data_IF_246834446101
#
_entry.id   IF_246834446101
#
_cell.length_a   1.000
_cell.length_b   1.000
_cell.length_c   1.000
_cell.angle_alpha   90.00
_cell.angle_beta   90.00
_cell.angle_gamma   90.00
#
_symmetry.space_group_name_H-M   'P 1'
#
loop_
_entity.id
_entity.type
_entity.pdbx_description
1 polymer ?
#
# COMPACT_ATOMS: atom_id res chain seq x y z
N UNK A 1 -14.49 -16.72 -19.35
CA UNK A 1 -13.42 -17.91 -19.67
C UNK A 1 -13.68 -18.27 -18.16
N UNK A 2 -14.22 -19.05 -17.69
CA UNK A 2 -14.54 -20.03 -16.74
C UNK A 2 -12.68 -21.13 -16.00
N UNK A 3 -12.48 -20.36 -15.50
CA UNK A 3 -10.99 -20.62 -14.89
C UNK A 3 -11.00 -22.06 -14.47
N UNK A 4 -10.61 -23.37 -14.41
CA UNK A 4 -10.51 -24.10 -13.52
C UNK A 4 -10.31 -23.53 -12.35
N UNK A 5 -10.81 -24.57 -10.98
CA UNK A 5 -11.03 -24.38 -9.90
C UNK A 5 -9.20 -24.29 -9.15
N UNK A 6 -8.09 -25.13 -9.54
CA UNK A 6 -6.84 -25.13 -9.51
C UNK A 6 -6.60 -23.66 -10.29
N UNK A 7 -6.70 -23.43 -11.15
CA UNK A 7 -5.27 -22.30 -12.07
C UNK A 7 -6.31 -21.06 -10.90
N UNK A 8 -7.41 -20.91 -10.55
CA UNK A 8 -8.20 -19.56 -9.64
C UNK A 8 -7.52 -20.00 -8.55
N UNK A 9 -7.09 -20.63 -7.96
CA UNK A 9 -6.62 -20.98 -6.30
C UNK A 9 -4.94 -20.60 -6.81
N UNK A 10 -4.99 -20.97 -7.16
CA UNK A 10 -3.02 -21.04 -7.59
C UNK A 10 -2.75 -18.83 -8.11
N UNK A 11 -3.86 -19.05 -9.09
CA UNK A 11 -3.72 -17.14 -9.40
C UNK A 11 -4.06 -16.40 -8.49
N UNK A 12 -5.51 -16.60 -7.50
CA UNK A 12 -5.29 -16.29 -6.06
C UNK A 12 -3.85 -16.27 -5.02
N UNK A 13 -3.52 -16.86 -5.00
CA UNK A 13 -1.99 -17.24 -4.22
C UNK A 13 -1.07 -16.47 -4.89
N UNK A 14 -0.46 -16.08 -6.05
CA UNK A 14 0.28 -15.06 -6.78
C UNK A 14 0.12 -13.93 -6.32
N UNK A 15 -1.77 -13.48 -6.64
CA UNK A 15 -1.87 -12.66 -6.17
C UNK A 15 -1.67 -12.26 -4.97
N UNK A 16 -2.16 -12.63 -3.95
CA UNK A 16 -1.83 -12.29 -2.65
C UNK A 16 -0.15 -12.18 -2.46
N UNK A 17 0.40 -13.29 -2.76
CA UNK A 17 1.35 -13.20 -2.09
C UNK A 17 2.45 -11.58 -2.70
N UNK A 18 1.74 -11.54 -3.69
CA UNK A 18 2.35 -9.90 -4.62
C UNK A 18 1.96 -8.50 -3.58
N UNK A 19 0.55 -9.03 -2.91
CA UNK A 19 0.16 -7.67 -2.25
C UNK A 19 0.93 -7.98 -0.79
N UNK A 20 1.50 -8.94 -0.13
CA UNK A 20 1.99 -8.88 0.86
C UNK A 20 3.04 -8.93 0.61
N UNK A 21 4.14 -9.41 -0.41
CA UNK A 21 5.39 -8.70 -0.43
C UNK A 21 5.36 -7.50 -0.73
N UNK A 22 4.58 -6.95 -1.61
CA UNK A 22 4.68 -5.38 -1.50
C UNK A 22 4.05 -4.77 0.09
N UNK A 23 3.47 -4.92 0.55
CA UNK A 23 2.97 -4.58 2.27
C UNK A 23 4.45 -4.84 3.34
N UNK A 24 4.85 -6.01 3.47
CA UNK A 24 5.69 -6.23 4.47
C UNK A 24 6.92 -5.30 4.03
N UNK A 25 7.24 -5.44 2.25
CA UNK A 25 8.98 -4.21 2.21
C UNK A 25 7.94 -3.09 2.82
N UNK A 26 7.16 -2.45 2.75
CA UNK A 26 6.73 -0.72 3.28
C UNK A 26 6.68 -1.33 5.02
N UNK A 27 7.13 -1.93 5.48
CA UNK A 27 7.00 -1.89 7.15
C UNK A 27 8.56 -2.17 7.37
N UNK A 28 9.14 -3.32 6.82
CA UNK A 28 10.20 -3.11 6.31
C UNK A 28 12.05 -2.07 7.12
N UNK A 29 11.24 -0.97 6.11
CA UNK A 29 12.07 0.32 6.05
C UNK A 29 11.99 1.00 7.14
N UNK A 30 11.10 0.95 8.13
CA UNK A 30 10.44 1.69 9.21
C UNK A 30 11.53 1.42 10.37
N UNK A 31 12.27 0.40 10.22
CA UNK A 31 13.00 0.33 11.56
C UNK A 31 14.39 0.30 10.60
N UNK A 32 14.62 0.44 9.34
CA UNK A 32 16.46 0.72 9.53
C UNK A 32 16.04 2.39 9.19
N UNK A 33 15.60 3.08 9.47
CA UNK A 33 15.38 4.36 9.53
C UNK A 33 16.79 4.73 10.14
N UNK A 34 16.98 4.64 11.21
CA UNK A 34 17.95 4.81 12.04
C UNK A 34 19.16 4.79 11.78
N UNK A 35 19.91 3.65 11.28
CA UNK A 35 20.63 2.59 10.22
C UNK A 35 21.36 3.84 9.27
N UNK A 36 20.43 4.12 8.35
CA UNK A 36 20.28 4.95 7.31
C UNK A 36 20.41 6.27 7.01
N UNK A 37 20.03 7.22 8.45
CA UNK A 37 20.67 8.60 8.92
C UNK A 37 22.14 8.41 9.20
N UNK A 38 22.23 7.53 10.16
CA UNK A 38 23.62 7.37 10.62
C UNK A 38 24.93 7.17 9.16
N UNK A 39 24.71 5.82 8.42
CA UNK A 39 25.09 6.04 6.83
C UNK A 39 25.14 7.18 6.28
N UNK A 40 23.81 7.79 6.53
CA UNK A 40 23.80 9.00 4.92
C UNK A 40 24.51 10.32 5.64
N UNK A 41 24.35 10.24 7.09
CA UNK A 41 24.50 11.43 7.63
C UNK A 41 23.30 12.46 7.81
N UNK A 42 22.47 11.94 7.30
CA UNK A 42 20.80 12.97 7.36
C UNK A 42 20.13 13.19 8.55
N UNK A 43 19.22 14.06 8.52
CA UNK A 43 17.81 14.72 9.64
C UNK A 43 17.22 13.50 9.46
N UNK A 44 16.22 13.67 10.35
CA UNK A 44 15.16 12.97 10.45
C UNK A 44 14.22 12.92 9.58
N UNK A 45 13.84 14.71 9.51
CA UNK A 45 13.27 14.72 8.78
C UNK A 45 13.64 14.34 7.14
N UNK A 46 14.46 14.74 6.70
CA UNK A 46 14.75 13.83 5.18
C UNK A 46 14.77 12.30 5.25
N UNK A 47 15.42 11.71 6.27
CA UNK A 47 14.90 10.35 6.39
C UNK A 47 13.23 9.72 6.01
N UNK A 48 12.66 10.53 6.66
CA UNK A 48 10.93 10.23 6.73
C UNK A 48 10.20 10.26 5.27
N UNK A 49 11.19 10.70 4.49
CA UNK A 49 10.72 10.99 3.03
C UNK A 49 10.87 9.38 2.30
N UNK A 50 11.27 8.63 2.87
CA UNK A 50 11.07 6.93 2.28
C UNK A 50 10.57 6.63 2.80
N UNK A 51 9.52 6.94 3.82
CA UNK A 51 8.59 6.34 4.28
C UNK A 51 7.16 6.83 3.62
N UNK A 52 6.73 8.51 4.48
CA UNK A 52 6.07 9.34 3.93
C UNK A 52 5.67 9.49 2.31
N UNK A 53 6.81 9.55 1.24
CA UNK A 53 6.77 9.52 0.36
C UNK A 53 6.44 8.20 -0.59
N UNK A 54 6.54 7.02 0.24
CA UNK A 54 6.03 5.93 0.10
C UNK A 54 4.32 5.94 -0.07
N UNK A 55 4.36 6.36 1.12
CA UNK A 55 2.61 5.84 1.28
C UNK A 55 2.26 7.20 0.03
N UNK A 56 2.69 8.08 -0.01
CA UNK A 56 2.20 9.31 -0.85
C UNK A 56 1.74 8.66 -2.04
N UNK A 57 2.93 8.30 -2.54
CA UNK A 57 2.84 7.52 -3.88
C UNK A 57 1.88 6.21 -4.05
N UNK A 58 1.78 5.40 -3.31
CA UNK A 58 1.05 4.53 -3.06
C UNK A 58 -0.33 5.09 -3.19
N UNK A 59 -0.95 5.99 -2.59
CA UNK A 59 -2.10 6.78 -2.45
C UNK A 59 -2.26 7.21 -3.23
N UNK A 60 -1.66 8.53 -3.95
CA UNK A 60 -2.47 8.79 -5.45
C UNK A 60 -1.52 7.51 -6.61
N UNK A 61 -1.44 6.62 -6.70
CA UNK A 61 -1.04 5.55 -7.62
C UNK A 61 -2.85 4.79 -7.36
N UNK A 62 -3.16 4.17 -6.46
CA UNK A 62 -4.16 3.38 -6.40
C UNK A 62 -5.08 3.62 -7.30
N UNK A 63 -6.00 5.02 -7.27
CA UNK A 63 -7.01 5.63 -8.10
C UNK A 63 -6.69 5.30 -9.60
N UNK A 64 -5.19 5.74 -9.74
CA UNK A 64 -5.02 5.79 -11.09
C UNK A 64 -4.54 3.87 -12.18
N UNK A 65 -4.28 3.23 -10.75
CA UNK A 65 -4.22 1.58 -11.10
C UNK A 65 -5.36 0.94 -11.49
N UNK A 66 -6.60 1.28 -11.02
CA UNK A 66 -8.16 0.73 -11.49
C UNK A 66 -8.61 0.99 -13.17
N UNK A 67 -7.52 2.33 -13.71
CA UNK A 67 -7.55 2.99 -15.08
C UNK A 67 -6.61 1.96 -16.18
N UNK A 68 -5.49 1.71 -15.22
CA UNK A 68 -3.93 0.84 -16.23
C UNK A 68 -4.73 -0.27 -16.11
N UNK A 69 -5.36 -1.17 -14.81
CA UNK A 69 -6.85 -2.02 -15.27
C UNK A 69 -7.20 -2.12 -16.22
N UNK A 70 -7.81 -1.43 -16.70
CA UNK A 70 -9.14 -1.24 -17.90
C UNK A 70 -8.37 -0.85 -19.13
N UNK A 71 -6.88 -0.58 -19.16
CA UNK A 71 -6.24 0.24 -20.63
C UNK A 71 -5.49 -1.27 -20.58
N UNK A 72 -4.86 -1.85 -19.93
CA UNK A 72 -3.82 -3.00 -20.06
C UNK A 72 -4.39 -4.44 -19.87
N UNK A 73 -3.95 -5.25 -20.77
CA UNK A 73 -4.23 -6.83 -20.49
C UNK A 73 -3.45 -6.89 -18.72
N UNK A 74 -4.58 -8.07 -18.28
CA UNK A 74 -4.36 -8.57 -16.90
C UNK A 74 -3.09 -8.88 -16.78
N UNK A 75 -2.14 -9.90 -17.74
CA UNK A 75 -0.90 -10.58 -17.57
C UNK A 75 0.32 -9.21 -17.54
N UNK A 76 0.16 -8.60 -18.64
CA UNK A 76 0.96 -7.68 -18.63
C UNK A 76 0.97 -6.96 -17.84
N UNK A 77 -0.48 -5.85 -17.15
CA UNK A 77 0.06 -4.96 -16.11
C UNK A 77 0.85 -5.90 -15.42
N UNK A 78 0.23 -7.09 -14.39
CA UNK A 78 1.02 -7.21 -13.54
C UNK A 78 2.29 -7.66 -13.90
N UNK A 79 2.80 -8.10 -14.57
CA UNK A 79 4.37 -8.29 -14.96
C UNK A 79 5.26 -7.22 -14.84
N UNK A 80 4.83 -6.10 -15.59
CA UNK A 80 4.99 -4.68 -15.55
C UNK A 80 5.52 -3.97 -14.39
N UNK A 81 4.34 -4.63 -13.27
CA UNK A 81 3.99 -3.99 -12.02
C UNK A 81 5.04 -4.64 -11.49
N UNK A 82 5.20 -6.13 -11.30
CA UNK A 82 6.33 -6.38 -10.28
C UNK A 82 7.80 -6.73 -11.22
N UNK A 83 7.77 -6.53 -12.49
CA UNK A 83 8.82 -6.17 -12.63
C UNK A 83 9.82 -4.90 -12.41
N UNK A 84 8.58 -3.47 -12.18
CA UNK A 84 9.41 -2.50 -12.09
C UNK A 84 9.63 -2.90 -10.14
N UNK A 85 8.91 -3.04 -9.28
CA UNK A 85 9.43 -3.63 -8.17
C UNK A 85 10.80 -4.35 -7.88
N UNK A 86 10.79 -5.02 -9.16
CA UNK A 86 11.87 -5.80 -8.48
C UNK A 86 13.37 -5.01 -9.12
N UNK A 87 13.41 -4.32 -10.33
CA UNK A 87 14.00 -3.00 -10.78
C UNK A 87 14.54 -2.22 -9.43
N UNK A 88 13.10 -1.80 -8.99
CA UNK A 88 13.39 -0.61 -7.79
C UNK A 88 14.22 -1.50 -6.77
N UNK A 89 13.80 -2.74 -6.15
CA UNK A 89 14.58 -3.38 -5.25
C UNK A 89 15.73 -3.37 -5.33
N UNK A 90 16.43 -3.82 -6.47
CA UNK A 90 17.61 -3.68 -6.90
C UNK A 90 18.27 -2.56 -7.06
N UNK A 91 17.90 -1.60 -7.31
CA UNK A 91 18.38 -0.09 -7.25
C UNK A 91 18.53 0.19 -6.04
N UNK A 92 17.15 -0.19 -4.85
CA UNK A 92 17.64 -0.18 -3.10
C UNK A 92 19.11 -1.04 -2.82
N UNK A 93 19.25 -2.12 -3.00
CA UNK A 93 20.29 -2.95 -2.89
C UNK A 93 21.87 -2.37 -3.21
N UNK A 94 21.64 -1.90 -4.46
CA UNK A 94 23.37 -1.81 -4.53
C UNK A 94 23.52 -0.11 -4.59
N UNK A 95 22.71 0.67 -3.65
CA UNK A 95 22.66 2.38 -3.59
C UNK A 95 23.30 2.54 -2.66
N UNK A 96 24.42 3.21 -2.89
CA UNK A 96 25.39 3.86 -1.51
C UNK A 96 24.90 5.48 -1.20
N UNK A 97 24.21 5.67 -1.48
CA UNK A 97 23.49 7.50 -0.96
C UNK A 97 22.41 7.04 -0.91
N UNK A 98 21.37 8.19 -0.06
CA UNK A 98 20.09 8.69 0.03
C UNK A 98 19.40 8.43 -1.27
N UNK A 99 19.91 9.78 -2.16
CA UNK A 99 18.70 10.12 -3.31
C UNK A 99 18.48 8.28 -4.26
N UNK A 100 19.39 7.59 -4.68
CA UNK A 100 18.71 6.43 -5.28
C UNK A 100 17.95 5.73 -4.43
N UNK A 101 18.49 5.17 -2.88
CA UNK A 101 17.42 4.66 -2.12
C UNK A 101 16.08 5.42 -2.47
N UNK A 102 15.88 7.01 -2.11
CA UNK A 102 14.92 7.26 -2.15
C UNK A 102 13.90 7.01 -3.48
N UNK A 103 14.69 7.20 -4.64
CA UNK A 103 13.82 6.83 -5.83
C UNK A 103 13.84 5.56 -6.21
N UNK A 104 14.64 4.13 -5.50
CA UNK A 104 14.13 3.00 -5.22
C UNK A 104 12.55 2.76 -4.47
N UNK A 105 12.44 3.96 -3.17
CA UNK A 105 11.88 3.58 -2.94
C UNK A 105 10.19 3.84 -3.32
N UNK A 106 10.50 5.40 -4.33
CA UNK A 106 9.27 5.84 -4.70
C UNK A 106 8.18 5.27 -5.89
N UNK A 107 9.98 4.39 -6.64
CA UNK A 107 9.34 2.92 -8.15
C UNK A 107 8.67 1.82 -7.00
N UNK A 108 9.28 1.54 -5.75
CA UNK A 108 8.54 0.35 -5.42
C UNK A 108 6.85 0.91 -4.94
N UNK A 109 6.98 2.00 -4.49
CA UNK A 109 5.64 2.94 -4.24
C UNK A 109 4.77 2.73 -5.67
N UNK A 110 5.15 2.96 -6.58
CA UNK A 110 4.48 2.61 -7.76
C UNK A 110 3.88 1.28 -8.16
N UNK A 111 5.34 1.02 -8.03
CA UNK A 111 4.83 -0.71 -8.19
C UNK A 111 3.40 -1.30 -7.27
N UNK A 112 3.99 -0.93 -5.98
CA UNK A 112 3.02 -1.73 -4.98
C UNK A 112 1.72 -0.90 -5.27
N UNK A 113 1.39 -0.18 -5.39
CA UNK A 113 0.01 0.87 -5.30
C UNK A 113 -0.54 0.10 -6.54
N UNK A 114 0.11 -0.09 -7.63
CA UNK A 114 -0.21 -0.85 -8.84
C UNK A 114 -1.15 -2.42 -8.15
N UNK A 115 0.13 -3.09 -7.59
CA UNK A 115 0.04 -4.69 -7.71
C UNK A 115 -1.48 -4.79 -6.52
N UNK A 116 -1.43 -3.89 -5.55
CA UNK A 116 -2.53 -3.78 -4.49
C UNK A 116 -3.88 -4.20 -4.86
N UNK A 117 -4.19 -2.54 -5.51
CA UNK A 117 -5.21 -2.44 -6.36
C UNK A 117 -5.69 -3.37 -7.10
N UNK A 118 -4.57 -3.87 -8.13
CA UNK A 118 -4.80 -4.85 -9.04
C UNK A 118 -5.14 -6.30 -8.41
N UNK A 119 -4.42 -6.64 -7.58
CA UNK A 119 -5.25 -8.11 -6.61
C UNK A 119 -6.20 -7.72 -6.67
N UNK A 120 -6.57 -6.76 -5.51
CA UNK A 120 -8.45 -6.33 -4.82
C UNK A 120 -9.14 -6.57 -6.15
N UNK A 121 -8.89 -6.00 -7.09
CA UNK A 121 -9.78 -6.21 -8.62
C UNK A 121 -9.83 -7.33 -9.40
N UNK A 122 -8.69 -8.11 -9.53
CA UNK A 122 -8.54 -9.49 -10.32
C UNK A 122 -9.17 -10.31 -9.18
N UNK A 123 -9.18 -10.57 -7.71
CA UNK A 123 -9.35 -11.07 -7.19
C UNK A 123 -11.25 -11.21 -6.99
N UNK A 124 -11.72 -10.28 -6.81
CA UNK A 124 -12.90 -9.76 -7.16
C UNK A 124 -13.91 -10.28 -8.27
N UNK A 125 -13.05 -10.38 -9.83
CA UNK A 125 -13.44 -10.81 -10.82
C UNK A 125 -13.30 -12.58 -10.97
N UNK A 126 -12.67 -13.23 -10.39
CA UNK A 126 -12.01 -14.18 -10.27
C UNK A 126 -12.86 -15.18 -9.74
N UNK A 127 -13.74 -14.46 -8.35
CA UNK A 127 -14.45 -14.91 -7.47
C UNK A 127 -16.19 -14.56 -7.86
N UNK A 128 -16.76 -16.27 -7.37
CA UNK A 128 -18.29 -16.17 -7.13
C UNK A 128 -18.97 -15.24 -6.55
N UNK A 129 -19.64 -14.38 -6.75
CA UNK A 129 -20.73 -13.62 -5.86
C UNK A 129 -20.58 -14.60 -4.39
N UNK A 130 -20.76 -15.53 -4.59
CA UNK A 130 -21.17 -16.31 -3.15
C UNK A 130 -19.82 -16.86 -2.20
N UNK A 131 -18.85 -15.95 -2.62
CA UNK A 131 -17.32 -15.95 -2.33
C UNK A 131 -16.76 -15.09 -1.84
N UNK A 132 -17.24 -13.48 -1.96
CA UNK A 132 -16.71 -12.24 -2.44
C UNK A 132 -16.37 -12.04 -1.29
N UNK A 133 -16.58 -12.13 -0.05
CA UNK A 133 -16.86 -11.91 1.31
C UNK A 133 -15.48 -12.84 2.04
N UNK A 134 -15.61 -14.10 1.90
CA UNK A 134 -14.11 -14.85 2.50
C UNK A 134 -12.98 -14.65 1.62
N UNK A 135 -13.02 -14.07 0.10
CA UNK A 135 -11.67 -13.49 -0.70
C UNK A 135 -11.25 -12.05 -0.22
N UNK A 136 -12.43 -11.49 0.41
CA UNK A 136 -11.96 -9.63 0.46
C UNK A 136 -11.06 -9.93 2.11
N UNK A 137 -11.80 -11.02 2.65
CA UNK A 137 -11.28 -11.56 4.71
C UNK A 137 -9.48 -11.70 4.43
N UNK A 138 -9.28 -12.75 3.10
CA UNK A 138 -8.42 -13.48 2.93
C UNK A 138 -7.44 -12.57 2.26
N UNK A 139 -7.91 -11.53 1.40
CA UNK A 139 -6.90 -10.62 1.23
C UNK A 139 -6.73 -9.61 2.13
N UNK A 140 -7.65 -9.13 3.28
CA UNK A 140 -7.36 -8.27 4.10
C UNK A 140 -6.50 -9.25 5.42
N UNK A 141 -6.67 -10.08 6.03
CA UNK A 141 -5.48 -10.72 6.28
C UNK A 141 -4.05 -10.67 5.93
N UNK A 142 -4.19 -11.02 4.29
CA UNK A 142 -2.47 -10.49 4.10
C UNK A 142 -1.89 -8.92 4.40
N UNK A 143 -2.76 -7.90 3.75
CA UNK A 143 -2.91 -6.39 4.75
C UNK A 143 -2.46 -6.27 6.29
N UNK A 144 -2.99 -6.81 6.96
CA UNK A 144 -2.77 -6.84 8.21
C UNK A 144 -1.52 -7.61 8.65
N UNK A 145 -1.47 -8.85 7.98
CA UNK A 145 0.00 -9.47 8.21
C UNK A 145 1.64 -8.95 7.74
N UNK A 146 1.54 -8.00 6.87
CA UNK A 146 2.50 -7.13 6.84
C UNK A 146 3.14 -6.30 8.28
N UNK A 147 2.43 -5.28 8.09
CA UNK A 147 2.64 -4.41 9.09
C UNK A 147 3.09 -5.60 10.55
N UNK A 148 2.48 -6.66 10.85
CA UNK A 148 3.12 -7.33 11.79
C UNK A 148 3.75 -8.03 11.74
N UNK A 149 4.48 -8.47 10.54
CA UNK A 149 5.66 -9.32 10.48
C UNK A 149 6.76 -8.09 10.02
N UNK A 150 6.65 -7.43 9.26
CA UNK A 150 7.72 -6.34 8.81
C UNK A 150 8.73 -5.96 9.98
N UNK A 151 8.34 -5.55 11.22
CA UNK A 151 9.00 -5.38 11.96
C UNK A 151 10.18 -6.11 12.54
N UNK A 152 9.66 -7.54 12.83
CA UNK A 152 10.09 -8.56 13.55
C UNK A 152 11.18 -9.21 12.26
N UNK A 153 10.78 -9.41 11.43
CA UNK A 153 11.71 -9.83 10.00
C UNK A 153 12.89 -8.72 10.14
N UNK A 154 12.55 -7.11 9.46
CA UNK A 154 13.49 -6.21 9.24
C UNK A 154 14.51 -6.38 10.74
N UNK A 155 14.49 -6.56 12.05
CA UNK A 155 14.85 -6.42 13.36
C UNK A 155 15.91 -7.50 13.12
N UNK A 156 15.17 -8.80 13.12
CA UNK A 156 16.16 -9.73 12.43
C UNK A 156 17.36 -9.95 11.76
N UNK A 157 16.86 -9.19 10.96
CA UNK A 157 17.85 -9.08 9.44
C UNK A 157 18.65 -8.07 9.52
N UNK A 158 18.60 -7.16 10.59
CA UNK A 158 19.12 -6.30 10.57
C UNK A 158 20.27 -6.01 12.01
N UNK A 159 19.82 -7.26 12.75
CA UNK A 159 21.09 -7.38 13.84
C UNK A 159 22.17 -8.21 12.96
N UNK A 160 22.00 -9.03 11.93
CA UNK A 160 23.24 -9.77 10.93
C UNK A 160 23.84 -9.36 9.96
N UNK A 161 22.64 -8.56 9.23
CA UNK A 161 23.11 -7.87 8.15
C UNK A 161 22.54 -6.31 7.91
N UNK A 162 23.26 -5.81 6.81
CA UNK A 162 22.86 -4.23 6.82
C UNK A 162 21.57 -4.18 6.29
N UNK A 163 20.97 -2.64 6.06
CA UNK A 163 19.85 -2.15 5.02
C UNK A 163 19.85 -2.45 4.01
N UNK A 164 20.99 -2.78 2.93
CA UNK A 164 20.59 -3.58 1.84
C UNK A 164 20.32 -4.47 1.52
N UNK A 165 19.87 -5.40 2.88
CA UNK A 165 19.37 -6.81 2.76
C UNK A 165 17.91 -6.90 2.64
N UNK A 166 17.23 -5.66 3.07
CA UNK A 166 16.05 -5.36 3.00
C UNK A 166 15.61 -5.11 1.77
N UNK A 167 16.19 -4.74 0.84
CA UNK A 167 15.88 -4.50 -0.52
C UNK A 167 15.99 -5.99 -1.32
N UNK A 168 17.11 -6.25 -0.57
CA UNK A 168 17.45 -7.82 -1.74
C UNK A 168 16.07 -8.98 -1.02
N UNK A 169 15.64 -9.21 -0.04
CA UNK A 169 14.64 -9.37 0.42
C UNK A 169 13.76 -9.46 -0.31
N UNK A 170 13.19 -8.33 -0.55
CA UNK A 170 12.01 -7.66 -1.63
C UNK A 170 12.43 -8.24 -3.05
N UNK A 171 13.78 -7.92 -3.63
CA UNK A 171 13.99 -8.92 -5.07
C UNK A 171 13.66 -10.24 -5.18
N UNK A 172 14.03 -11.17 -3.49
CA UNK A 172 13.76 -12.57 -3.80
C UNK A 172 12.55 -13.08 -3.68
N UNK A 173 11.56 -12.19 -2.88
CA UNK A 173 10.36 -12.75 -2.72
C UNK A 173 9.24 -12.06 -3.65
N UNK A 174 9.87 -10.73 -4.42
CA UNK A 174 8.91 -10.41 -5.44
C UNK A 174 9.41 -11.25 -6.98
N UNK A 175 10.68 -12.11 -6.91
CA UNK A 175 11.16 -12.66 -7.90
C UNK A 175 10.56 -13.49 -8.25
N UNK A 176 10.18 -14.52 -7.16
CA UNK A 176 9.33 -15.98 -6.88
C UNK A 176 8.26 -15.44 -7.11
N UNK A 177 7.36 -14.98 -7.21
CA UNK A 177 6.22 -14.21 -7.39
C UNK A 177 6.02 -13.89 -9.17
N UNK A 178 6.57 -12.94 -9.22
CA UNK A 178 7.05 -13.20 -10.73
C UNK A 178 7.47 -14.40 -11.59
N UNK A 179 7.86 -14.97 -11.37
CA UNK A 179 8.55 -16.62 -11.96
C UNK A 179 7.15 -17.24 -11.66
N UNK A 180 6.73 -17.27 -10.76
CA UNK A 180 4.88 -18.13 -10.85
C UNK A 180 4.05 -17.10 -11.76
N UNK A 181 4.16 -16.23 -11.28
CA UNK A 181 3.03 -15.38 -12.45
C UNK A 181 3.24 -15.05 -13.98
N UNK A 182 4.58 -15.71 -14.66
CA UNK A 182 5.05 -15.65 -15.81
C UNK A 182 4.25 -17.08 -16.58
N UNK A 183 4.17 -17.97 -15.19
CA UNK A 183 4.00 -19.54 -15.68
C UNK A 183 2.15 -19.63 -15.71
N UNK A 184 1.26 -18.95 -14.66
CA UNK A 184 0.22 -18.91 -14.15
C UNK A 184 -1.23 -18.18 -14.04
N UNK A 185 -0.53 -17.12 -14.76
CA UNK A 185 -1.19 -15.97 -14.86
C UNK A 185 -1.70 -16.22 -15.64
N UNK A 186 -3.42 -16.08 -16.66
CA UNK A 186 -4.08 -15.50 -17.77
C UNK A 186 -4.42 -14.42 -17.62
N UNK A 187 -4.58 -14.42 -19.08
CA UNK A 187 -5.46 -12.91 -19.44
C UNK A 187 -6.90 -12.95 -19.10
N UNK A 188 -6.94 -12.52 -18.13
CA UNK A 188 -8.47 -12.77 -17.33
C UNK A 188 -9.36 -11.79 -17.75
N UNK A 189 -8.92 -10.67 -18.64
CA UNK A 189 -9.41 -9.22 -19.57
C UNK A 189 -8.48 -9.09 -20.40
N UNK A 190 -9.18 -8.47 -21.93
CA UNK A 190 -8.66 -7.87 -22.86
C UNK A 190 -8.89 -6.21 -22.91
N UNK A 191 -7.39 -6.04 -22.69
CA UNK A 191 -6.79 -4.30 -22.99
C UNK A 191 -8.07 -3.77 -23.57
N UNK A 192 -8.68 -2.46 -23.03
CA UNK A 192 -9.74 -1.67 -23.65
C UNK A 192 -8.52 -0.23 -23.78
N UNK A 193 -9.25 0.82 -24.96
CA UNK A 193 -8.85 1.86 -25.23
C UNK A 193 -9.43 2.78 -24.18
N UNK A 194 -8.72 2.85 -23.12
CA UNK A 194 -9.18 3.81 -22.13
C UNK A 194 -8.08 5.37 -21.90
N UNK A 195 -8.93 6.48 -22.25
CA UNK A 195 -7.65 7.60 -21.88
C UNK A 195 -7.30 7.67 -20.66
N UNK A 196 -5.84 7.78 -20.16
CA UNK A 196 -5.73 7.90 -18.99
C UNK A 196 -5.78 9.77 -18.57
N UNK A 197 -6.67 10.21 -17.45
CA UNK A 197 -6.92 11.71 -17.10
C UNK A 197 -5.71 12.10 -16.31
N UNK A 198 -4.35 12.10 -17.26
CA UNK A 198 -3.08 12.70 -16.87
C UNK A 198 -3.48 14.22 -15.70
N UNK A 199 -4.30 15.05 -15.94
CA UNK A 199 -3.99 16.14 -15.21
C UNK A 199 -4.93 15.89 -13.87
N UNK A 200 -5.87 15.12 -13.86
CA UNK A 200 -6.25 14.72 -12.72
C UNK A 200 -5.46 13.78 -11.49
N UNK A 201 -4.33 13.08 -12.61
CA UNK A 201 -3.60 12.56 -11.46
C UNK A 201 -2.47 13.11 -11.06
N UNK A 202 -2.22 14.42 -11.71
CA UNK A 202 -0.62 15.47 -11.85
C UNK A 202 -1.52 16.36 -10.55
N UNK A 203 -2.82 16.75 -10.41
CA UNK A 203 -3.38 17.27 -9.30
C UNK A 203 -3.52 17.03 -8.29
N UNK A 204 -3.61 15.37 -8.14
CA UNK A 204 -3.87 14.81 -7.05
C UNK A 204 -2.47 14.22 -6.16
N UNK A 205 -1.76 13.87 -7.12
CA UNK A 205 -0.19 14.29 -6.59
C UNK A 205 0.78 14.93 -6.00
N UNK A 206 0.17 16.33 -6.75
CA UNK A 206 0.81 17.83 -6.29
C UNK A 206 -0.20 17.98 -4.88
N UNK A 207 -1.21 17.85 -4.93
CA UNK A 207 -1.85 18.20 -4.07
C UNK A 207 -1.64 17.70 -3.00
N UNK A 208 -1.48 16.54 -2.84
CA UNK A 208 -1.35 15.58 -1.64
C UNK A 208 0.00 15.55 -1.33
N UNK A 209 0.99 15.53 -2.14
CA UNK A 209 2.65 15.93 -2.30
C UNK A 209 2.54 17.10 -1.35
N UNK A 210 2.17 18.34 -1.68
CA UNK A 210 2.35 19.66 -1.08
C UNK A 210 1.54 19.44 0.17
N UNK A 211 0.34 18.62 0.63
CA UNK A 211 -0.25 18.75 2.33
C UNK A 211 0.65 17.94 3.02
N UNK A 212 1.24 16.84 2.39
CA UNK A 212 2.24 15.87 3.62
C UNK A 212 3.29 16.68 4.02
N UNK A 213 3.78 17.48 2.31
CA UNK A 213 5.20 18.08 2.72
C UNK A 213 4.90 19.03 3.71
N UNK A 214 3.80 20.17 4.02
CA UNK A 214 3.60 20.93 4.75
C UNK A 214 3.06 20.73 6.27
N UNK A 215 2.81 19.40 6.27
CA UNK A 215 2.80 18.84 7.89
C UNK A 215 3.98 18.81 8.45
N UNK A 216 5.01 18.04 7.50
CA UNK A 216 6.41 17.72 7.95
C UNK A 216 7.42 18.92 8.23
N UNK A 217 6.79 19.91 7.59
CA UNK A 217 7.99 21.22 7.59
C UNK A 217 7.11 22.26 8.80
N UNK A 218 6.14 21.95 9.26
CA UNK A 218 4.96 23.15 10.19
C UNK A 218 5.90 23.02 11.39
N UNK A 219 6.88 22.09 11.59
CA UNK A 219 7.04 22.33 12.68
C UNK A 219 8.55 23.41 13.06
N UNK A 220 9.10 23.61 11.89
CA UNK A 220 10.47 23.69 11.75
C UNK A 220 9.95 24.54 10.99
N UNK A 221 9.03 25.14 10.05
CA UNK A 221 8.92 26.63 9.48
C UNK A 221 7.33 27.26 9.63
N UNK A 222 6.37 27.43 10.18
CA UNK A 222 5.14 27.24 10.39
C UNK A 222 4.58 27.60 9.23
N UNK A 223 4.70 28.98 9.21
CA UNK A 223 4.32 29.68 7.90
C UNK A 223 4.19 29.47 6.59
N UNK A 224 5.37 28.45 6.41
CA UNK A 224 6.04 27.62 5.13
C UNK A 224 4.77 26.45 5.36
N UNK A 225 4.82 25.73 6.51
CA UNK A 225 4.54 24.39 6.44
C UNK A 225 2.64 24.70 6.40
N UNK A 226 2.05 25.54 6.70
CA UNK A 226 0.57 25.94 6.74
C UNK A 226 0.15 26.47 5.20
N UNK A 227 1.06 27.75 4.51
CA UNK A 227 1.05 28.16 3.45
C UNK A 227 0.99 26.14 2.32
N UNK A 228 1.66 25.39 2.54
CA UNK A 228 1.80 24.41 1.54
C UNK A 228 0.67 23.88 1.73
N UNK A 229 0.38 23.62 3.40
CA UNK A 229 -0.99 22.70 3.61
C UNK A 229 -2.14 23.49 2.37
N UNK A 230 -2.76 24.51 2.81
CA UNK A 230 -3.71 25.43 2.40
C UNK A 230 -3.44 24.93 0.80
N UNK A 231 -2.18 25.07 0.08
CA UNK A 231 -1.99 25.02 -1.44
C UNK A 231 -2.58 23.54 -1.98
N UNK A 232 -1.95 23.03 -0.67
CA UNK A 232 -2.22 21.22 -0.96
C UNK A 232 -3.76 21.04 -1.28
N UNK A 233 -4.31 21.10 -0.04
CA UNK A 233 -6.11 21.48 0.08
C UNK A 233 -6.31 22.14 -1.14
N UNK A 234 -5.97 23.39 -1.65
CA UNK A 234 -6.93 24.05 -2.93
C UNK A 234 -6.58 22.66 -4.28
N UNK A 235 -5.43 21.97 -3.97
CA UNK A 235 -5.44 21.64 -5.55
C UNK A 235 -5.97 20.20 -5.31
N UNK A 236 -6.25 19.49 -4.10
CA UNK A 236 -6.94 18.42 -3.76
C UNK A 236 -8.38 18.93 -3.81
N UNK A 237 -8.92 19.88 -3.72
CA UNK A 237 -9.64 20.58 -3.80
C UNK A 237 -10.77 20.86 -5.85
N UNK A 238 -9.54 21.28 -6.37
CA UNK A 238 -10.27 21.28 -7.63
C UNK A 238 -9.72 20.15 -8.53
N UNK A 239 -8.69 18.72 -7.80
CA UNK A 239 -9.15 17.41 -8.08
C UNK A 239 -10.40 17.36 -7.56
N UNK A 240 -11.25 16.90 -6.88
CA UNK A 240 -12.11 16.61 -6.67
C UNK A 240 -13.46 17.30 -7.43
N UNK A 241 -13.39 18.47 -7.28
CA UNK A 241 -14.13 19.63 -8.55
C UNK A 241 -14.10 18.83 -10.20
N UNK A 242 -12.69 18.35 -10.59
CA UNK A 242 -12.47 17.86 -11.77
C UNK A 242 -13.30 16.68 -11.52
N UNK A 243 -13.35 15.79 -10.72
CA UNK A 243 -13.57 14.14 -10.69
C UNK A 243 -15.22 14.37 -10.80
N UNK A 244 -15.66 15.14 -10.28
CA UNK A 244 -17.31 15.18 -10.10
C UNK A 244 -17.67 16.00 -11.56
N UNK A 245 -17.20 16.50 -12.68
CA UNK A 245 -17.50 17.14 -13.49
C UNK A 245 -17.21 15.62 -14.79
N UNK A 246 -16.04 15.18 -14.78
CA UNK A 246 -15.56 14.85 -15.74
C UNK A 246 -16.55 13.34 -16.00
N UNK A 247 -16.73 13.07 -17.41
CA UNK A 247 -16.84 11.96 -17.99
C UNK A 247 -16.73 10.41 -17.49
N UNK A 248 -15.74 10.83 -17.04
CA UNK A 248 -14.88 9.51 -17.36
C UNK A 248 -13.84 9.56 -16.25
N UNK A 249 -14.06 9.90 -14.65
CA UNK A 249 -13.55 10.28 -13.79
C UNK A 249 -12.16 9.01 -13.10
N UNK A 250 -11.14 9.34 -12.60
CA UNK A 250 -10.55 8.50 -11.90
C UNK A 250 -11.29 8.08 -10.76
N UNK A 251 -11.60 8.42 -9.80
CA UNK A 251 -12.50 8.44 -8.68
C UNK A 251 -13.99 8.72 -9.06
N UNK A 252 -14.70 8.25 -9.17
CA UNK A 252 -15.97 8.30 -8.82
C UNK A 252 -16.84 9.34 -7.98
N UNK A 253 -16.54 10.28 -7.73
CA UNK A 253 -17.12 10.95 -6.51
C UNK A 253 -18.86 10.99 -5.83
N UNK A 254 -19.07 10.83 -7.40
CA UNK A 254 -20.67 11.33 -7.09
C UNK A 254 -21.20 9.77 -6.54
N UNK A 255 -20.69 8.63 -6.47
CA UNK A 255 -21.03 8.21 -4.97
C UNK A 255 -21.81 8.23 -3.74
N UNK A 256 -20.68 9.37 -3.47
CA UNK A 256 -21.05 9.80 -1.99
C UNK A 256 -22.04 10.30 -2.24
N UNK A 257 -22.78 10.72 -3.04
CA UNK A 257 -23.97 11.24 -2.95
C UNK A 257 -25.46 10.47 -2.37
N UNK A 258 -24.87 9.35 -2.42
CA UNK A 258 -25.54 8.01 -1.57
C UNK A 258 -25.34 8.02 -0.21
N UNK A 259 -26.69 8.30 0.71
CA UNK A 259 -26.23 8.31 2.28
C UNK A 259 -25.10 7.26 2.51
N UNK A 260 -26.14 5.94 2.27
CA UNK A 260 -25.47 4.43 2.57
C UNK A 260 -24.15 4.67 1.87
N UNK A 261 -23.01 4.72 1.07
CA UNK A 261 -21.86 4.77 0.54
C UNK A 261 -21.43 5.41 1.26
N UNK A 262 -21.38 7.34 1.79
CA UNK A 262 -20.92 7.88 2.13
C UNK A 262 -20.76 7.70 4.24
N UNK A 263 -21.80 6.99 4.25
CA UNK A 263 -21.72 6.65 5.88
C UNK A 263 -20.90 5.69 6.27
N UNK A 264 -20.38 4.51 5.19
CA UNK A 264 -19.43 3.07 5.16
C UNK A 264 -18.33 4.02 4.35
N UNK A 265 -18.61 4.69 3.71
CA UNK A 265 -16.76 5.25 3.62
C UNK A 265 -16.26 6.23 4.24
N UNK A 266 -16.96 7.15 5.64
CA UNK A 266 -16.57 8.10 6.82
C UNK A 266 -16.06 6.55 7.37
N UNK A 267 -16.98 5.58 7.84
CA UNK A 267 -16.58 4.68 8.67
C UNK A 267 -15.12 4.07 8.98
N UNK A 268 -14.87 3.47 7.48
CA UNK A 268 -13.99 2.52 7.18
C UNK A 268 -12.71 3.71 6.98
N UNK A 269 -12.85 5.46 6.73
CA UNK A 269 -11.85 6.13 6.75
C UNK A 269 -11.39 6.32 8.28
N UNK A 270 -12.17 6.44 9.28
CA UNK A 270 -12.25 6.31 10.90
C UNK A 270 -11.59 5.43 11.71
N UNK A 271 -12.48 4.19 10.98
CA UNK A 271 -11.67 3.11 11.53
C UNK A 271 -9.89 2.63 11.35
N UNK A 272 -9.84 2.88 9.82
CA UNK A 272 -8.64 2.73 9.42
C UNK A 272 -7.62 3.47 9.66
N UNK A 273 -8.43 4.43 10.47
CA UNK A 273 -7.63 5.73 10.99
C UNK A 273 -6.89 5.75 12.23
N UNK A 274 -7.70 5.06 13.17
CA UNK A 274 -7.73 4.54 14.56
C UNK A 274 -6.61 3.41 14.38
N UNK A 275 -6.79 2.35 13.50
CA UNK A 275 -5.86 1.65 13.55
C UNK A 275 -4.40 2.16 13.28
N UNK A 276 -4.34 2.61 12.20
CA UNK A 276 -2.98 3.42 11.76
C UNK A 276 -2.57 3.54 13.08
N UNK A 277 -3.38 4.69 13.82
CA UNK A 277 -2.83 5.62 14.56
C UNK A 277 -2.37 4.78 15.85
N UNK A 278 -2.92 3.69 16.23
CA UNK A 278 -2.61 2.78 17.31
C UNK A 278 -1.00 1.97 16.77
N UNK A 279 -0.88 1.60 15.58
CA UNK A 279 0.27 1.14 14.91
C UNK A 279 1.25 2.17 15.40
N UNK A 280 0.95 3.32 15.11
CA UNK A 280 2.35 4.24 15.21
C UNK A 280 2.33 4.86 16.54
N UNK A 281 1.18 5.22 17.53
CA UNK A 281 1.80 6.06 18.81
C UNK A 281 1.95 5.03 19.94
N UNK A 282 1.46 3.78 19.74
CA UNK A 282 1.93 2.71 21.25
C UNK A 282 3.29 2.24 21.02
N UNK A 283 3.71 1.98 19.64
CA UNK A 283 5.41 2.14 19.74
C UNK A 283 6.25 3.11 20.23
N UNK A 284 5.68 4.17 19.62
CA UNK A 284 6.44 5.90 20.43
C UNK A 284 6.44 5.47 21.85
N UNK A 285 5.30 5.20 22.20
CA UNK A 285 5.14 5.37 23.80
C UNK A 285 5.50 4.51 24.52
N UNK A 286 5.42 3.32 24.29
CA UNK A 286 6.55 2.13 24.66
C UNK A 286 7.79 2.52 24.83
N UNK A 287 8.81 2.56 23.55
CA UNK A 287 9.78 2.86 23.56
C UNK A 287 10.44 4.18 24.06
N UNK A 288 9.63 5.50 23.59
CA UNK A 288 10.18 6.86 24.25
C UNK A 288 10.22 6.76 25.53
N UNK A 289 8.64 6.43 26.07
CA UNK A 289 8.78 6.66 27.54
C UNK A 289 8.14 6.02 28.54
N UNK A 290 8.28 4.89 28.01
CA UNK A 290 8.30 3.04 28.96
C UNK A 290 9.60 2.43 28.86
N UNK A 291 10.96 3.20 28.14
CA UNK A 291 11.78 2.76 28.09
C UNK A 291 11.77 0.73 27.31
N UNK A 292 11.25 0.57 27.27
CA UNK A 292 10.57 -0.39 26.09
C UNK A 292 11.75 -0.84 25.08
N UNK A 293 11.95 -1.97 25.08
CA UNK A 293 13.12 -2.73 23.85
C UNK A 293 12.09 -2.85 22.61
N UNK A 294 12.26 -2.37 21.43
CA UNK A 294 11.62 -2.76 20.10
C UNK A 294 11.42 -4.48 20.12
N UNK A 295 11.92 -5.21 20.98
CA UNK A 295 10.95 -6.56 20.90
C UNK A 295 9.89 -6.69 22.03
N UNK A 296 10.11 -5.90 23.24
CA UNK A 296 9.18 -6.16 23.75
C UNK A 296 7.88 -5.20 23.31
N UNK A 297 7.65 -3.71 22.62
CA UNK A 297 6.96 -3.32 22.33
C UNK A 297 6.48 -4.27 20.90
N UNK A 298 6.77 -5.15 19.98
CA UNK A 298 6.61 -6.11 19.00
C UNK A 298 5.75 -7.12 20.10
N UNK A 299 5.71 -7.56 21.06
CA UNK A 299 4.93 -8.75 21.82
C UNK A 299 4.54 -8.06 22.13
N UNK A 300 3.87 -6.52 22.80
CA UNK A 300 2.62 -5.95 22.78
C UNK A 300 1.54 -5.55 21.88
N UNK A 301 1.77 -5.44 20.78
CA UNK A 301 1.30 -5.45 19.59
C UNK A 301 1.20 -6.77 18.58
N UNK A 302 1.73 -7.53 19.61
CA UNK A 302 1.55 -9.07 18.27
C UNK A 302 0.05 -9.63 18.58
N UNK A 303 -0.84 -9.38 19.71
CA UNK A 303 -1.85 -9.72 20.28
C UNK A 303 -2.86 -9.48 19.01
N UNK A 304 -2.54 -7.81 19.04
CA UNK A 304 -3.89 -6.97 17.52
C UNK A 304 -3.77 -7.23 16.41
N UNK A 305 -2.22 -7.84 15.88
CA UNK A 305 -1.98 -8.16 14.65
C UNK A 305 -2.93 -9.63 14.64
N UNK A 306 -2.00 -11.15 15.23
CA UNK A 306 -2.69 -11.74 15.45
C UNK A 306 -4.16 -11.82 15.69
N UNK A 307 -4.61 -11.27 16.15
CA UNK A 307 -6.15 -10.84 16.02
C UNK A 307 -7.02 -10.60 14.79
N UNK A 308 -6.37 -9.59 14.32
CA UNK A 308 -6.57 -9.13 12.94
C UNK A 308 -6.71 -10.32 11.75
N UNK A 309 -5.48 -10.94 11.89
CA UNK A 309 -5.11 -11.81 11.09
C UNK A 309 -5.94 -13.00 11.28
N UNK A 310 -6.75 -13.53 12.14
CA UNK A 310 -7.65 -14.58 12.20
C UNK A 310 -8.99 -13.77 11.88
N UNK A 311 -9.04 -13.10 12.25
CA UNK A 311 -10.59 -11.84 13.06
C UNK A 311 -11.13 -12.09 10.67
N UNK A 312 -10.46 -11.17 10.27
CA UNK A 312 -10.69 -10.96 8.96
C UNK A 312 -10.77 -11.99 8.19
N UNK A 313 -10.45 -13.07 7.93
CA UNK A 313 -11.10 -14.23 7.10
C UNK A 313 -12.67 -14.35 7.54
N UNK A 314 -12.62 -14.73 9.33
CA UNK A 314 -13.57 -15.06 9.50
C UNK A 314 -14.93 -14.38 9.49
N UNK A 315 -14.31 -13.12 9.58
CA UNK A 315 -15.90 -11.70 9.09
C UNK A 315 -16.43 -12.08 7.58
N UNK A 316 -15.59 -12.20 6.55
CA UNK A 316 -15.64 -12.56 5.40
C UNK A 316 -16.40 -13.95 4.83
N UNK A 317 -16.22 -15.25 5.78
CA UNK A 317 -16.88 -16.15 5.81
C UNK A 317 -18.74 -15.41 6.03
N UNK A 318 -18.98 -15.03 7.60
CA UNK A 318 -19.82 -14.55 7.88
C UNK A 318 -20.82 -13.94 6.95
N UNK A 319 -19.74 -13.11 6.61
CA UNK A 319 -20.68 -11.96 5.66
C UNK A 319 -21.22 -13.04 4.26
N UNK A 320 -20.34 -14.04 3.45
CA UNK A 320 -20.73 -14.71 3.08
C UNK A 320 -22.12 -15.57 2.93
N UNK A 321 -22.04 -15.83 4.26
CA UNK A 321 -23.32 -16.76 5.32
C UNK A 321 -24.82 -16.40 5.34
N UNK A 322 -24.56 -14.75 6.13
CA UNK A 322 -25.15 -14.54 6.32
C UNK A 322 -25.88 -13.16 5.84
N UNK A 323 -24.94 -12.51 5.14
CA UNK A 323 -25.34 -11.18 4.29
C UNK A 323 -24.73 -9.72 5.29
N UNK A 324 -25.13 -8.68 4.84
CA UNK A 324 -24.84 -7.21 5.34
C UNK A 324 -25.32 -7.25 6.72
N UNK A 325 -26.81 -8.13 7.18
CA UNK A 325 -27.66 -7.43 8.07
C UNK A 325 -27.28 -8.21 9.34
N UNK A 326 -25.86 -9.17 9.71
CA UNK A 326 -25.68 -9.61 10.78
C UNK A 326 -23.96 -9.43 11.03
N UNK A 327 -23.74 -8.35 10.60
CA UNK A 327 -22.37 -8.07 11.03
C UNK A 327 -22.86 -6.00 11.08
#
# INVERSE_FOLDING_TARGET
>A
MELNRTTRLVVAAVLLAAAFTGLLNQTLMVTAMPMMMHDFGISLSLAQWLTTGNVLVVGVVTPVSAMLYERFSTRALFLWSTGLFIAASVLGFVADNFWPVLAARLLQAVASGIIMSFAQIALLRITSPRRMGTVLGLYMMVVSAGPAIGPVMSGVMLEYLSWHALFGAGVLMMAVVFAAAVFTLPNIKAARKIAIDWPSFVLSFVGMGLFLAGISTVQEAPLVGVSMMVAGLLFVAWFARRQWSSAQPLLNLRLLKGATFRRMTVGVMLAFGVFLGTETIIPVLLESHAGRSGFATALVMLPGAVSNVIASPLTGRVFDARGLCTI
#
